data_IF_694888309671
#
_entry.id   IF_694888309671
#
_cell.length_a   1.000
_cell.length_b   1.000
_cell.length_c   1.000
_cell.angle_alpha   90.00
_cell.angle_beta   90.00
_cell.angle_gamma   90.00
#
_symmetry.space_group_name_H-M   'P 1'
#
loop_
_entity.id
_entity.type
_entity.pdbx_description
1 polymer ?
#
# COMPACT_ATOMS: atom_id res chain seq x y z
N UNK A 1 10.70 19.14 -28.68
CA UNK A 1 11.45 18.49 -27.30
C UNK A 1 9.91 17.59 -26.56
N UNK A 2 10.18 16.25 -26.96
CA UNK A 2 9.49 15.60 -26.33
C UNK A 2 9.60 15.39 -24.69
N UNK A 3 8.58 15.74 -24.02
CA UNK A 3 8.63 15.28 -22.39
C UNK A 3 9.42 13.68 -22.08
N UNK A 4 10.40 13.58 -21.14
CA UNK A 4 11.12 12.21 -20.80
C UNK A 4 10.07 11.08 -20.98
N UNK A 5 8.85 11.56 -20.10
CA UNK A 5 7.26 10.62 -19.93
C UNK A 5 6.91 9.39 -21.39
N UNK A 6 6.69 10.97 -22.37
CA UNK A 6 6.13 10.65 -24.18
C UNK A 6 7.28 9.37 -24.47
N UNK A 7 8.93 9.23 -23.81
CA UNK A 7 9.27 8.45 -24.74
C UNK A 7 9.74 6.89 -23.69
N UNK A 8 8.88 6.99 -22.60
CA UNK A 8 8.80 6.03 -22.42
C UNK A 8 7.55 5.32 -21.89
N UNK A 9 6.28 5.82 -22.41
CA UNK A 9 5.21 5.46 -23.16
C UNK A 9 4.77 4.72 -24.39
N UNK A 10 6.04 4.66 -25.31
CA UNK A 10 5.52 4.10 -26.69
C UNK A 10 6.16 2.57 -26.26
N UNK A 11 4.94 2.13 -26.39
CA UNK A 11 4.41 0.71 -25.91
C UNK A 11 3.64 -0.13 -24.75
N UNK A 12 3.86 0.68 -23.99
CA UNK A 12 3.18 0.46 -22.42
C UNK A 12 1.79 0.63 -22.29
N UNK A 13 1.06 1.17 -23.49
CA UNK A 13 -0.30 1.33 -23.64
C UNK A 13 -1.25 0.48 -24.73
N UNK A 14 -0.54 0.18 -25.37
CA UNK A 14 -0.53 -0.85 -26.36
C UNK A 14 -1.65 -1.87 -26.05
N UNK A 15 -1.87 -2.50 -25.17
CA UNK A 15 -2.75 -3.64 -24.23
C UNK A 15 -3.58 -2.98 -23.24
N UNK A 16 -3.76 -1.67 -23.57
CA UNK A 16 -4.82 -1.32 -22.21
C UNK A 16 -5.99 -0.93 -23.02
N UNK A 17 -7.06 -1.49 -21.91
CA UNK A 17 -8.19 -1.72 -22.82
C UNK A 17 -8.71 -0.03 -23.25
N UNK A 18 -9.67 0.72 -24.16
CA UNK A 18 -10.09 1.39 -24.34
C UNK A 18 -11.56 2.18 -22.70
N UNK A 19 -11.08 3.08 -23.06
CA UNK A 19 -12.09 3.73 -21.98
C UNK A 19 -13.35 3.29 -22.49
N UNK A 20 -14.49 3.34 -23.35
CA UNK A 20 -15.50 2.52 -23.84
C UNK A 20 -15.73 1.05 -22.98
N UNK A 21 -14.78 0.48 -23.44
CA UNK A 21 -14.57 -1.16 -23.06
C UNK A 21 -14.56 -0.54 -21.75
N UNK A 22 -13.80 -0.31 -21.28
CA UNK A 22 -13.85 -0.19 -19.58
C UNK A 22 -15.25 0.33 -18.85
N UNK A 23 -15.92 1.40 -19.19
CA UNK A 23 -17.01 1.95 -19.00
C UNK A 23 -18.28 0.50 -18.94
N UNK A 24 -18.39 -0.04 -19.79
CA UNK A 24 -19.16 -1.44 -20.02
C UNK A 24 -19.12 -2.14 -19.21
N UNK A 25 -18.06 -2.43 -18.25
CA UNK A 25 -17.86 -3.47 -17.28
C UNK A 25 -18.35 -2.65 -16.13
N UNK A 26 -18.13 -1.33 -15.54
CA UNK A 26 -18.44 -0.92 -14.48
C UNK A 26 -20.13 -0.50 -14.26
N UNK A 27 -21.24 -0.80 -15.67
CA UNK A 27 -22.54 -0.68 -15.49
C UNK A 27 -23.23 -1.92 -15.20
N UNK A 28 -22.26 -3.01 -14.21
CA UNK A 28 -22.37 -4.45 -13.86
C UNK A 28 -23.38 -4.37 -12.90
N UNK A 29 -22.07 -3.56 -11.85
CA UNK A 29 -22.77 -3.56 -10.42
C UNK A 29 -23.44 -2.03 -9.85
N UNK A 30 -24.70 -2.40 -9.25
CA UNK A 30 -25.40 -1.27 -8.35
C UNK A 30 -24.98 -1.33 -7.18
N UNK A 31 -24.61 -0.06 -6.66
CA UNK A 31 -24.07 -0.11 -4.90
C UNK A 31 -25.56 0.46 -4.27
N UNK A 32 -25.81 -0.01 -2.85
CA UNK A 32 -26.85 0.41 -2.59
C UNK A 32 -26.95 1.82 -2.03
N UNK A 33 -25.48 2.16 -1.16
CA UNK A 33 -24.83 3.07 -0.81
C UNK A 33 -23.19 3.34 -1.77
N UNK A 34 -23.07 4.14 -2.68
CA UNK A 34 -22.12 4.17 -3.29
C UNK A 34 -21.71 5.25 -2.50
N UNK A 35 -20.12 5.32 -2.11
CA UNK A 35 -19.00 6.47 -1.34
C UNK A 35 -19.24 7.62 -2.43
N UNK A 36 -18.94 7.31 -3.42
CA UNK A 36 -18.93 8.77 -4.61
C UNK A 36 -17.53 8.89 -4.32
N UNK A 37 -16.23 8.62 -4.52
CA UNK A 37 -15.03 8.70 -3.55
C UNK A 37 -14.53 9.23 -5.43
N UNK A 38 -15.15 8.79 -6.16
CA UNK A 38 -14.15 9.07 -8.02
C UNK A 38 -15.37 8.89 -8.89
N UNK A 39 -15.05 9.63 -10.11
CA UNK A 39 -16.21 8.88 -11.22
C UNK A 39 -15.22 7.99 -12.35
N UNK A 40 -16.02 7.49 -13.18
CA UNK A 40 -15.23 6.55 -14.16
C UNK A 40 -13.95 7.19 -14.87
N UNK A 41 -13.86 8.45 -14.99
CA UNK A 41 -12.60 8.71 -15.59
C UNK A 41 -11.34 8.59 -14.86
N UNK A 42 -11.72 9.58 -13.66
CA UNK A 42 -10.76 9.28 -12.37
C UNK A 42 -10.54 7.59 -12.48
N UNK A 43 -11.38 6.48 -12.34
CA UNK A 43 -10.86 5.24 -12.15
C UNK A 43 -10.20 4.76 -13.70
N UNK A 44 -10.50 4.91 -14.65
CA UNK A 44 -9.67 4.95 -15.84
C UNK A 44 -8.10 5.47 -15.89
N UNK A 45 -8.28 6.85 -15.02
CA UNK A 45 -6.90 7.14 -14.96
C UNK A 45 -6.17 6.19 -14.31
N UNK A 46 -6.52 5.93 -13.18
CA UNK A 46 -5.85 5.61 -11.84
C UNK A 46 -5.69 3.64 -12.92
N UNK A 47 -6.26 3.29 -13.69
CA UNK A 47 -5.93 1.85 -14.38
C UNK A 47 -4.80 2.09 -14.72
N UNK A 48 -4.87 3.28 -15.82
CA UNK A 48 -4.24 3.73 -17.15
C UNK A 48 -1.95 3.66 -16.53
N UNK A 49 -2.15 4.85 -15.48
CA UNK A 49 -1.44 4.86 -14.34
C UNK A 49 -0.49 3.11 -13.79
N UNK A 50 -1.62 2.31 -13.56
CA UNK A 50 -1.39 1.13 -12.59
C UNK A 50 -0.77 0.00 -13.92
N UNK A 51 -1.19 -0.01 -15.00
CA UNK A 51 -0.85 -0.26 -16.49
C UNK A 51 0.29 -0.38 -17.34
N UNK A 52 0.56 1.05 -17.07
CA UNK A 52 2.02 1.90 -17.43
C UNK A 52 2.91 1.28 -16.32
N UNK A 53 2.54 0.80 -14.82
CA UNK A 53 3.58 0.57 -13.93
C UNK A 53 3.83 -1.39 -14.53
N UNK A 54 2.97 -1.89 -15.16
CA UNK A 54 2.81 -3.39 -15.40
C UNK A 54 2.35 -3.88 -14.21
N UNK A 55 1.75 -3.36 -13.27
CA UNK A 55 1.02 -3.98 -11.72
C UNK A 55 0.20 -5.10 -11.95
N UNK A 56 -0.35 -5.60 -13.19
CA UNK A 56 -1.68 -6.33 -13.43
C UNK A 56 -3.24 -5.65 -12.55
N UNK A 57 -3.34 -4.77 -12.88
CA UNK A 57 -4.65 -4.25 -12.17
C UNK A 57 -5.61 -4.93 -12.18
N UNK A 58 -6.23 -5.22 -11.26
CA UNK A 58 -7.88 -5.91 -11.43
C UNK A 58 -9.24 -5.31 -10.64
N UNK A 59 -9.99 -4.23 -11.43
CA UNK A 59 -10.55 -4.26 -11.06
C UNK A 59 -12.07 -4.85 -10.05
N UNK A 60 -12.16 -4.67 -8.71
CA UNK A 60 -12.65 -4.99 -7.96
C UNK A 60 -13.89 -4.31 -7.53
N UNK A 61 -15.00 -4.91 -7.53
CA UNK A 61 -16.41 -3.86 -6.65
C UNK A 61 -16.73 -3.98 -5.58
N UNK A 62 -16.27 -3.34 -3.96
CA UNK A 62 -16.94 -3.54 -2.91
C UNK A 62 -18.19 -2.71 -2.39
N UNK A 63 -18.99 -3.83 -2.31
CA UNK A 63 -20.28 -3.80 -2.06
C UNK A 63 -20.76 -3.04 -0.94
N UNK A 64 -20.27 -3.52 0.31
CA UNK A 64 -20.20 -2.43 1.31
C UNK A 64 -18.76 -2.32 2.26
N UNK A 65 -18.65 -0.83 2.23
CA UNK A 65 -19.30 0.49 1.51
C UNK A 65 -19.11 0.89 0.10
N UNK A 66 -19.51 0.19 -0.63
CA UNK A 66 -20.02 0.87 -2.31
C UNK A 66 -19.15 1.07 -2.71
N UNK A 67 -17.86 0.89 -3.26
CA UNK A 67 -17.10 1.26 -3.90
C UNK A 67 -16.34 0.78 -5.20
N UNK A 68 -15.27 0.85 -6.05
CA UNK A 68 -14.63 0.35 -7.08
C UNK A 68 -13.11 0.40 -6.15
N UNK A 69 -12.77 -0.27 -6.63
CA UNK A 69 -11.17 -0.54 -6.11
C UNK A 69 -10.10 -1.52 -7.52
N UNK A 70 -8.79 -1.67 -7.10
CA UNK A 70 -8.31 -2.38 -7.74
C UNK A 70 -7.16 -3.03 -7.35
N UNK A 71 -7.09 -4.52 -7.22
CA UNK A 71 -6.19 -5.43 -7.10
C UNK A 71 -4.91 -5.10 -7.80
N UNK A 72 -3.71 -4.85 -7.95
CA UNK A 72 -2.61 -4.25 -8.28
C UNK A 72 -1.20 -5.11 -8.02
N UNK A 73 -0.40 -5.68 -8.25
CA UNK A 73 0.61 -6.61 -7.88
C UNK A 73 1.61 -4.85 -7.34
N UNK A 74 2.55 -5.50 -6.25
CA UNK A 74 3.01 -4.35 -5.38
C UNK A 74 3.76 -4.19 -6.24
N UNK A 75 4.70 -2.95 -6.60
CA UNK A 75 5.83 -2.96 -7.08
C UNK A 75 6.93 -3.70 -6.10
N UNK A 76 7.78 -4.50 -6.66
CA UNK A 76 9.03 -4.88 -6.37
C UNK A 76 9.86 -3.89 -5.78
N UNK A 77 10.25 -4.20 -4.80
CA UNK A 77 11.62 -3.31 -3.62
C UNK A 77 12.94 -3.87 -4.55
N UNK A 78 13.21 -4.19 -6.29
CA UNK A 78 14.50 -4.08 -6.93
C UNK A 78 15.18 -2.91 -6.27
N UNK A 79 16.02 -2.50 -5.38
CA UNK A 79 17.19 -1.88 -4.84
C UNK A 79 16.94 -1.82 -3.64
N UNK A 80 17.22 -3.47 -2.65
CA UNK A 80 18.44 -2.96 -1.82
C UNK A 80 19.57 -3.70 -1.55
N UNK A 81 20.43 -3.22 -2.82
CA UNK A 81 21.97 -3.26 -2.67
C UNK A 81 22.51 -4.20 -1.62
N UNK A 82 23.35 -4.45 -1.91
CA UNK A 82 24.34 -5.83 -1.14
C UNK A 82 23.97 -6.64 0.18
N UNK A 83 23.77 -7.88 -0.30
CA UNK A 83 24.35 -8.77 0.47
C UNK A 83 24.90 -9.77 -0.16
N UNK A 84 26.95 -9.11 -0.52
CA UNK A 84 27.88 -10.09 -0.69
C UNK A 84 27.72 -11.83 0.26
N UNK A 85 26.84 -12.54 -0.44
CA UNK A 85 27.36 -14.02 -0.52
C UNK A 85 28.73 -14.37 -0.42
N UNK A 86 29.09 -14.27 0.96
CA UNK A 86 30.81 -15.13 1.15
C UNK A 86 29.87 -16.87 0.56
N UNK A 87 30.56 -17.05 -0.33
CA UNK A 87 29.74 -18.66 -0.49
C UNK A 87 31.12 -19.30 0.34
N UNK A 88 30.99 -20.00 1.22
CA UNK A 88 31.51 -20.89 1.97
C UNK A 88 30.94 -22.54 2.41
N UNK A 89 31.21 -23.52 2.30
CA UNK A 89 30.80 -24.55 3.07
C UNK A 89 29.30 -25.15 3.07
N UNK A 90 29.15 -26.19 2.34
CA UNK A 90 28.62 -27.61 2.58
C UNK A 90 27.24 -27.61 3.28
N UNK A 91 26.43 -28.79 2.37
CA UNK A 91 25.54 -29.24 3.06
C UNK A 91 23.95 -29.11 3.65
N UNK A 92 23.19 -28.77 3.03
CA UNK A 92 21.73 -29.59 3.16
C UNK A 92 21.20 -29.57 2.26
N UNK A 93 20.82 -31.06 2.05
CA UNK A 93 20.12 -31.33 0.85
C UNK A 93 18.16 -31.08 1.46
N UNK A 94 17.53 -30.71 0.50
CA UNK A 94 15.93 -30.97 0.45
C UNK A 94 15.40 -30.48 1.76
N UNK A 95 14.65 -29.25 1.02
CA UNK A 95 13.95 -28.50 1.26
C UNK A 95 13.25 -27.73 0.08
N UNK A 96 13.68 -28.06 -1.14
CA UNK A 96 13.23 -27.17 -2.47
C UNK A 96 11.48 -27.15 -2.17
N UNK A 97 11.42 -26.15 -0.94
CA UNK A 97 10.06 -25.41 -1.06
C UNK A 97 10.21 -23.89 -2.15
N UNK A 98 9.17 -24.60 -2.82
CA UNK A 98 8.55 -23.91 -4.09
C UNK A 98 8.49 -22.41 -3.34
N UNK A 99 9.68 -21.64 -3.83
CA UNK A 99 9.95 -20.32 -4.12
C UNK A 99 8.77 -19.98 -5.29
N UNK A 100 7.68 -20.70 -5.29
CA UNK A 100 6.60 -19.57 -6.20
C UNK A 100 6.56 -17.94 -5.68
N UNK A 101 7.39 -16.98 -6.01
CA UNK A 101 7.81 -15.81 -5.72
C UNK A 101 5.75 -15.46 -5.90
N UNK A 102 5.29 -14.96 -4.55
CA UNK A 102 4.05 -14.96 -3.79
C UNK A 102 4.39 -13.06 -4.18
N UNK A 103 3.37 -12.79 -5.54
CA UNK A 103 3.63 -11.80 -5.81
C UNK A 103 2.61 -10.98 -4.80
N UNK A 104 3.15 -10.12 -4.34
CA UNK A 104 2.12 -9.21 -3.27
C UNK A 104 1.09 -8.37 -3.88
N UNK A 105 -0.15 -8.65 -3.70
CA UNK A 105 -1.66 -7.90 -4.02
C UNK A 105 -1.46 -6.40 -3.26
N UNK A 106 -1.86 -5.51 -3.28
CA UNK A 106 -2.27 -4.17 -2.93
C UNK A 106 -3.34 -3.55 -3.42
N UNK A 107 -4.16 -3.52 -2.14
CA UNK A 107 -5.28 -2.48 -2.89
C UNK A 107 -5.19 -1.29 -3.37
N UNK A 108 -5.61 -1.00 -4.53
CA UNK A 108 -5.47 0.43 -4.60
C UNK A 108 -6.94 1.42 -4.81
N UNK A 109 -7.22 2.31 -4.12
CA UNK A 109 -8.34 2.94 -4.25
C UNK A 109 -8.43 4.18 -4.67
N UNK A 110 -9.01 4.60 -6.36
CA UNK A 110 -8.73 5.62 -6.54
C UNK A 110 -9.82 6.69 -6.20
N UNK A 111 -9.44 7.92 -5.57
CA UNK A 111 -10.18 9.14 -5.04
C UNK A 111 -9.68 10.58 -6.01
N UNK A 112 -10.97 10.62 -6.34
CA UNK A 112 -10.93 12.52 -7.15
C UNK A 112 -10.33 13.58 -6.03
N UNK A 113 -9.10 14.17 -6.54
CA UNK A 113 -8.59 15.50 -5.88
C UNK A 113 -10.09 16.41 -5.77
N UNK A 114 -11.00 16.16 -6.45
CA UNK A 114 -12.34 17.26 -6.07
C UNK A 114 -13.63 16.58 -5.07
N UNK A 115 -12.93 15.49 -4.88
CA UNK A 115 -13.67 14.67 -3.03
C UNK A 115 -13.35 15.66 -1.97
N UNK A 116 -13.41 16.99 -1.72
CA UNK A 116 -13.44 17.47 -0.02
C UNK A 116 -13.70 16.33 0.85
N UNK A 117 -14.43 15.12 0.89
CA UNK A 117 -14.97 14.75 1.57
C UNK A 117 -14.40 13.34 2.58
N UNK A 118 -12.35 13.72 2.19
CA UNK A 118 -11.54 12.42 2.87
C UNK A 118 -11.48 12.87 4.29
N UNK A 119 -12.73 12.07 4.86
CA UNK A 119 -12.73 12.17 6.02
C UNK A 119 -12.51 11.17 6.96
N UNK A 120 -11.75 10.79 8.47
CA UNK A 120 -11.17 9.70 8.99
C UNK A 120 -12.43 8.94 9.08
N UNK A 121 -13.76 8.94 9.22
CA UNK A 121 -15.07 7.85 8.68
C UNK A 121 -14.84 7.01 7.46
N UNK A 122 -14.47 7.90 6.23
CA UNK A 122 -14.78 7.61 5.25
C UNK A 122 -13.65 6.89 4.64
N UNK A 123 -11.75 6.82 5.48
CA UNK A 123 -10.50 6.45 5.41
C UNK A 123 -10.76 5.04 6.07
N UNK A 124 -11.96 5.35 7.27
CA UNK A 124 -12.13 4.00 8.12
C UNK A 124 -13.11 3.09 7.25
N UNK A 125 -13.98 3.56 6.26
CA UNK A 125 -14.70 2.49 5.45
C UNK A 125 -13.86 2.58 3.82
N UNK A 126 -12.52 3.23 3.44
CA UNK A 126 -11.96 2.50 2.41
C UNK A 126 -11.27 1.14 2.91
N UNK A 127 -11.05 0.98 4.37
CA UNK A 127 -10.46 -0.48 4.65
C UNK A 127 -11.25 -0.96 4.97
N UNK A 128 -11.97 -1.40 4.84
CA UNK A 128 -13.44 -2.57 4.42
C UNK A 128 -13.35 -3.09 3.52
N UNK A 129 -12.83 -3.40 2.91
CA UNK A 129 -12.28 -4.37 1.55
C UNK A 129 -12.71 -5.83 1.81
N UNK A 130 -14.25 -6.19 0.79
CA UNK A 130 -14.53 -7.38 1.09
C UNK A 130 -13.68 -8.64 0.82
N UNK A 131 -12.79 -8.49 -0.62
CA UNK A 131 -12.06 -9.19 -0.65
C UNK A 131 -10.56 -9.40 0.37
N UNK A 132 -10.50 -8.15 0.97
CA UNK A 132 -8.99 -8.23 2.12
C UNK A 132 -9.70 -7.76 3.69
N UNK A 133 -10.66 -8.06 4.37
CA UNK A 133 -11.29 -7.64 5.63
C UNK A 133 -9.89 -7.49 6.57
N UNK A 134 -8.91 -7.57 6.46
CA UNK A 134 -7.83 -7.38 7.26
C UNK A 134 -6.54 -6.55 6.85
N UNK A 135 -6.85 -5.55 5.72
CA UNK A 135 -6.06 -4.97 4.88
C UNK A 135 -5.08 -4.00 6.03
N UNK A 136 -3.98 -3.94 5.95
CA UNK A 136 -3.00 -2.98 7.43
C UNK A 136 -2.52 -1.73 6.11
N UNK A 137 -2.76 -2.10 5.20
CA UNK A 137 -2.51 -0.71 4.23
C UNK A 137 -3.10 -0.73 3.05
N UNK A 138 -3.41 0.52 2.42
CA UNK A 138 -3.91 0.53 1.10
C UNK A 138 -3.46 1.93 0.09
N UNK A 139 -2.82 1.26 -1.30
CA UNK A 139 -2.44 2.92 -1.98
C UNK A 139 -3.64 3.43 -2.58
N UNK A 140 -4.11 5.21 -2.19
CA UNK A 140 -4.73 6.09 -2.56
C UNK A 140 -4.17 6.19 -3.67
N UNK A 141 -4.80 6.21 -4.94
CA UNK A 141 -4.44 6.68 -6.10
C UNK A 141 -5.59 8.12 -6.22
N UNK A 142 -4.78 9.23 -5.88
CA UNK A 142 -5.66 10.41 -6.42
C UNK A 142 -5.11 10.99 -7.21
N UNK A 143 -6.56 11.22 -8.18
CA UNK A 143 -6.08 11.36 -9.42
C UNK A 143 -6.66 13.26 -9.45
N UNK A 144 -5.66 14.14 -9.96
CA UNK A 144 -6.36 15.46 -10.09
C UNK A 144 -6.89 16.17 -11.19
N UNK A 145 -7.14 17.08 -11.28
CA UNK A 145 -8.22 17.61 -12.37
C UNK A 145 -7.47 17.59 -14.08
N UNK A 146 -6.14 17.39 -14.16
CA UNK A 146 -5.61 17.44 -15.04
C UNK A 146 -5.32 15.70 -15.90
N UNK A 147 -6.10 15.01 -14.61
CA UNK A 147 -6.31 13.42 -15.22
C UNK A 147 -4.49 13.08 -14.47
N UNK A 148 -3.64 13.57 -13.97
CA UNK A 148 -2.39 13.03 -13.10
C UNK A 148 -3.00 12.26 -12.32
N UNK A 149 -2.21 10.85 -11.77
CA UNK A 149 -2.14 10.42 -10.68
C UNK A 149 -1.33 10.09 -9.51
N UNK A 150 -1.53 10.52 -8.39
CA UNK A 150 -0.46 10.39 -7.43
C UNK A 150 -0.91 9.10 -6.12
N UNK A 151 0.08 8.03 -6.34
CA UNK A 151 -0.03 6.93 -5.51
C UNK A 151 0.30 7.15 -4.04
N UNK A 152 -0.43 7.29 -2.94
CA UNK A 152 -0.20 7.68 -1.71
C UNK A 152 -0.46 6.21 -1.00
N UNK A 153 0.72 5.81 -0.06
CA UNK A 153 0.45 4.72 0.88
C UNK A 153 -0.29 4.90 1.82
N UNK A 154 -1.44 4.74 2.22
CA UNK A 154 -1.72 4.58 3.30
C UNK A 154 -2.17 3.48 4.24
N UNK A 155 -1.64 4.17 6.12
CA UNK A 155 -1.68 2.40 7.05
C UNK A 155 -2.56 2.57 7.95
N UNK A 156 -3.39 1.75 7.86
CA UNK A 156 -4.16 1.29 9.49
C UNK A 156 -3.48 1.01 10.61
N UNK A 157 -2.68 2.47 10.86
CA UNK A 157 -1.87 2.18 12.29
C UNK A 157 -2.80 2.63 13.37
N UNK A 158 -3.60 1.44 14.00
CA UNK A 158 -3.66 2.27 15.43
C UNK A 158 -2.30 2.14 16.31
N UNK A 159 -2.02 3.60 16.47
CA UNK A 159 -0.73 3.69 16.89
C UNK A 159 -0.88 3.20 18.34
N UNK A 160 -1.04 2.54 19.16
CA UNK A 160 -1.39 2.73 20.52
C UNK A 160 -0.93 3.71 21.17
N UNK A 161 -1.79 4.32 22.58
CA UNK A 161 -1.00 5.62 22.61
C UNK A 161 0.21 5.52 23.34
N UNK A 162 1.18 6.57 22.86
CA UNK A 162 2.77 5.77 23.39
C UNK A 162 2.97 5.96 24.32
N UNK A 163 2.74 4.61 25.04
CA UNK A 163 3.44 5.23 26.64
C UNK A 163 4.69 5.72 26.53
N UNK A 164 4.41 6.70 27.67
CA UNK A 164 5.69 7.79 28.23
C UNK A 164 6.51 6.78 29.02
N UNK A 165 7.66 7.73 29.26
CA UNK A 165 8.55 6.87 30.22
C UNK A 165 8.04 6.52 31.27
N UNK A 166 7.16 7.14 31.64
CA UNK A 166 6.10 7.11 32.89
C UNK A 166 5.66 5.29 33.50
N UNK A 167 5.55 4.72 31.61
CA UNK A 167 5.62 3.33 32.12
C UNK A 167 7.17 2.31 32.60
N UNK A 168 8.17 3.29 32.73
CA UNK A 168 9.26 2.29 33.43
C UNK A 168 8.86 2.22 34.94
N UNK A 169 9.01 0.89 35.55
CA UNK A 169 9.09 0.64 36.49
C UNK A 169 10.21 1.42 37.84
N UNK A 170 9.59 2.58 38.79
CA UNK A 170 10.55 3.17 39.40
C UNK A 170 11.81 2.49 39.58
N UNK A 171 12.80 3.30 39.19
CA UNK A 171 14.28 2.26 39.54
C UNK A 171 14.53 2.20 40.83
N UNK A 172 14.03 1.29 41.58
CA UNK A 172 14.20 0.96 43.02
C UNK A 172 15.68 1.65 43.33
N UNK A 173 15.80 2.47 44.42
CA UNK A 173 17.06 3.12 44.68
C UNK A 173 17.43 1.77 45.25
N UNK A 174 19.00 1.27 44.27
CA UNK A 174 19.81 0.24 45.06
C UNK A 174 20.32 0.74 46.55
N UNK A 175 19.14 0.05 47.19
CA UNK A 175 20.20 -0.41 48.79
C UNK A 175 21.52 -0.60 48.83
N UNK A 176 22.40 -0.15 48.43
CA UNK A 176 24.00 -0.64 48.55
C UNK A 176 24.73 0.42 49.75
N UNK A 177 25.09 0.25 50.75
CA UNK A 177 25.68 -1.00 51.63
C UNK A 177 27.19 -0.85 51.89
N UNK A 178 27.31 -0.06 52.81
CA UNK A 178 28.07 -0.41 53.51
C UNK A 178 30.02 -0.39 52.65
N UNK A 179 30.80 0.51 52.84
CA UNK A 179 31.95 -0.14 53.04
C UNK A 179 33.16 1.16 52.89
N UNK A 180 34.00 1.34 53.44
CA UNK A 180 35.11 1.16 54.39
C UNK A 180 36.08 2.11 54.80
N UNK A 181 36.07 2.95 55.43
CA UNK A 181 37.46 3.53 55.69
C UNK A 181 38.28 2.57 56.54
N UNK A 182 39.84 2.73 55.67
CA UNK A 182 40.88 2.05 56.16
C UNK A 182 41.80 3.16 55.59
N UNK A 183 42.60 3.28 56.80
CA UNK A 183 43.74 3.78 56.65
C UNK A 183 45.00 3.41 55.99
N UNK A 184 45.81 4.30 55.30
CA UNK A 184 47.16 4.23 55.48
C UNK A 184 48.50 4.71 56.13
N UNK A 185 48.81 4.55 56.29
CA UNK A 185 50.28 5.22 57.60
C UNK A 185 51.25 5.40 56.29
#
# INVERSE_FOLDING_TARGET
MFRRWQKEATGKYRTLESFNTFLNRLSTNKFEEALNVCDAADLYSVLSVLHSKSRDPQLQANQSPGFYYFLANAEHPEEADDSRAVADGAAARDLRTVACGRVRREAVVPISSKSTKLTMGLLSKLFQLDAHPNASHILLGIVDDDGSVSLVRVFNYLQPPFEGPEALPPLEPEEGGVGGESDDD
#
